data_IF_901985152381
#
_entry.id   IF_901985152381
#
_cell.length_a   1.000
_cell.length_b   1.000
_cell.length_c   1.000
_cell.angle_alpha   90.00
_cell.angle_beta   90.00
_cell.angle_gamma   90.00
#
_symmetry.space_group_name_H-M   'P 1'
#
loop_
_entity.id
_entity.type
_entity.pdbx_description
1 polymer ?
#
# COMPACT_ATOMS: atom_id res chain seq x y z
N UNK A 1 23.73 -13.11 -16.41
CA UNK A 1 23.72 -14.25 -14.76
C UNK A 1 22.29 -13.01 -14.32
N UNK A 2 21.36 -14.11 -13.76
CA UNK A 2 20.48 -13.20 -13.60
C UNK A 2 20.45 -12.83 -11.73
N UNK A 3 20.54 -11.94 -11.38
CA UNK A 3 20.83 -11.92 -9.96
C UNK A 3 19.27 -11.70 -9.31
N UNK A 4 18.71 -12.60 -8.71
CA UNK A 4 17.33 -12.66 -7.98
C UNK A 4 17.44 -11.85 -7.22
N UNK A 5 16.50 -10.61 -6.93
CA UNK A 5 16.11 -9.64 -6.33
C UNK A 5 15.10 -9.73 -5.49
N UNK A 6 15.88 -10.42 -4.10
CA UNK A 6 14.85 -10.56 -3.04
C UNK A 6 13.85 -8.96 -2.96
N UNK A 7 12.75 -9.36 -2.85
CA UNK A 7 11.72 -7.97 -2.57
C UNK A 7 10.84 -8.47 -1.34
N UNK A 8 11.06 -7.46 -0.28
CA UNK A 8 10.51 -7.68 1.07
C UNK A 8 8.87 -7.11 0.78
N UNK A 9 7.95 -8.19 1.33
CA UNK A 9 6.69 -7.57 1.42
C UNK A 9 6.00 -7.56 2.38
N UNK A 10 5.35 -6.69 2.84
CA UNK A 10 4.49 -6.75 4.50
C UNK A 10 3.39 -6.12 4.32
N UNK A 11 2.45 -7.28 4.72
CA UNK A 11 1.36 -7.26 5.13
C UNK A 11 0.46 -7.09 6.18
N UNK A 12 -0.27 -5.92 6.94
CA UNK A 12 -1.06 -5.40 7.74
C UNK A 12 -2.43 -5.34 7.87
N UNK A 13 -2.81 -6.07 9.19
CA UNK A 13 -4.21 -5.27 9.29
C UNK A 13 -3.98 -4.49 10.27
N UNK A 14 -4.12 -3.17 9.95
CA UNK A 14 -4.24 -1.62 10.40
C UNK A 14 -5.69 -1.18 11.46
N UNK A 15 -6.44 -2.07 10.92
CA UNK A 15 -7.88 -1.82 12.20
C UNK A 15 -8.03 -0.42 12.34
N UNK A 16 -8.27 0.24 11.70
CA UNK A 16 -8.83 1.71 11.22
C UNK A 16 -7.93 2.73 11.31
N UNK A 17 -7.68 3.81 10.69
CA UNK A 17 -6.24 4.32 10.86
C UNK A 17 -6.94 6.06 10.59
N UNK A 18 -8.22 6.11 11.28
CA UNK A 18 -8.79 7.36 11.24
C UNK A 18 -8.63 8.34 12.21
N UNK A 19 -7.54 8.05 13.34
CA UNK A 19 -6.46 8.72 14.25
C UNK A 19 -5.09 9.03 13.89
N UNK A 20 -4.46 10.75 14.00
CA UNK A 20 -3.78 10.83 13.33
C UNK A 20 -2.50 10.47 13.87
N UNK A 21 -2.81 9.68 15.16
CA UNK A 21 -1.56 9.50 16.22
C UNK A 21 -1.11 8.03 15.60
N UNK A 22 -2.37 7.25 15.24
CA UNK A 22 -2.25 5.82 14.87
C UNK A 22 -1.63 5.92 13.58
N UNK A 23 -1.76 7.44 12.54
CA UNK A 23 -1.21 7.04 11.22
C UNK A 23 0.68 7.32 10.98
N UNK A 24 0.53 8.42 12.09
CA UNK A 24 2.25 8.91 12.63
C UNK A 24 2.75 7.49 12.60
N UNK A 25 2.13 6.59 13.97
CA UNK A 25 2.80 5.14 14.60
C UNK A 25 3.20 4.51 13.20
N UNK A 26 2.26 4.33 12.67
CA UNK A 26 2.37 3.38 11.35
C UNK A 26 3.35 3.64 10.47
N UNK A 27 3.38 5.21 9.99
CA UNK A 27 4.12 5.61 9.38
C UNK A 27 6.06 5.09 9.63
N UNK A 28 6.02 5.36 11.24
CA UNK A 28 7.18 5.62 11.87
C UNK A 28 7.73 3.46 11.56
N UNK A 29 6.24 3.08 11.65
CA UNK A 29 7.03 1.34 11.81
C UNK A 29 7.09 1.12 10.38
N UNK A 30 6.81 1.02 9.57
CA UNK A 30 7.10 1.20 7.80
C UNK A 30 8.16 1.47 7.83
N UNK A 31 8.91 2.72 7.92
CA UNK A 31 9.83 3.48 7.89
C UNK A 31 11.36 1.98 8.72
N UNK A 32 10.99 2.38 9.60
CA UNK A 32 11.56 1.06 11.00
C UNK A 32 11.98 -0.35 10.45
N UNK A 33 10.66 -0.98 9.97
CA UNK A 33 10.96 -1.90 9.05
C UNK A 33 11.51 -2.11 7.56
N UNK A 34 11.16 -0.98 7.19
CA UNK A 34 12.10 -0.41 5.77
C UNK A 34 12.23 -1.80 4.56
N UNK A 35 10.71 -2.09 4.01
CA UNK A 35 10.18 -2.81 3.37
C UNK A 35 10.44 -2.21 1.75
N UNK A 36 10.22 -3.15 1.01
CA UNK A 36 9.90 -2.85 -0.39
C UNK A 36 8.56 -2.07 -0.92
N UNK A 37 7.60 -3.03 -0.52
CA UNK A 37 6.01 -2.93 -0.43
C UNK A 37 5.76 -3.12 0.72
N UNK A 38 4.75 -2.54 1.10
CA UNK A 38 3.41 -2.34 2.01
C UNK A 38 2.04 -2.45 1.63
N UNK A 39 1.56 -3.42 2.50
CA UNK A 39 0.19 -3.74 1.98
C UNK A 39 -0.58 -3.79 3.20
N UNK A 40 -1.47 -2.52 3.59
CA UNK A 40 -2.57 -2.10 4.28
C UNK A 40 -3.92 -2.50 3.98
N UNK A 41 -4.68 -3.94 5.40
CA UNK A 41 -5.53 -3.46 4.87
C UNK A 41 -6.80 -3.24 5.97
N UNK A 42 -7.95 -3.52 6.18
CA UNK A 42 -8.96 -2.74 6.76
C UNK A 42 -8.30 -0.72 7.18
N UNK A 43 -8.17 -0.45 6.41
CA UNK A 43 -8.13 1.10 6.61
C UNK A 43 -8.81 1.87 6.97
N UNK A 44 -9.74 1.75 6.61
CA UNK A 44 -11.31 2.49 7.11
C UNK A 44 -11.25 3.53 6.67
N UNK A 45 -10.37 4.39 5.58
CA UNK A 45 -10.26 5.77 5.05
C UNK A 45 -11.39 5.97 3.99
N UNK A 46 -11.56 7.57 4.45
CA UNK A 46 -13.05 7.90 4.01
C UNK A 46 -11.91 8.51 2.61
N UNK A 47 -12.32 8.67 1.39
CA UNK A 47 -11.86 9.15 0.06
C UNK A 47 -11.13 10.45 0.45
N UNK A 48 -11.88 11.52 0.88
CA UNK A 48 -11.31 12.36 1.68
C UNK A 48 -10.20 12.85 2.57
N UNK A 49 -9.83 11.52 3.23
CA UNK A 49 -9.11 11.54 4.23
C UNK A 49 -7.40 10.43 3.93
N UNK A 50 -7.82 10.23 2.75
CA UNK A 50 -6.42 9.27 1.99
C UNK A 50 -5.53 9.94 1.79
N UNK A 51 -5.48 11.02 1.79
CA UNK A 51 -4.33 12.52 1.82
C UNK A 51 -3.70 12.24 2.91
N UNK A 52 -4.19 11.87 4.04
CA UNK A 52 -3.48 11.69 5.47
C UNK A 52 -2.31 10.62 5.78
N UNK A 53 -2.32 9.62 4.77
CA UNK A 53 -1.06 8.34 4.89
C UNK A 53 -0.29 8.89 4.04
N UNK A 54 0.85 9.58 4.48
CA UNK A 54 2.30 9.89 3.74
C UNK A 54 3.22 9.10 4.73
N UNK A 55 4.35 8.41 3.67
CA UNK A 55 5.20 7.80 4.84
C UNK A 55 6.22 8.52 3.77
N UNK A 56 7.39 8.97 4.56
CA UNK A 56 8.89 9.48 4.16
C UNK A 56 9.26 8.25 3.17
N UNK A 57 9.85 8.57 2.22
CA UNK A 57 10.62 7.44 1.14
C UNK A 57 9.77 6.61 0.40
N UNK A 58 8.31 6.99 0.31
CA UNK A 58 7.42 5.77 -0.60
C UNK A 58 6.63 7.20 -1.62
N UNK A 59 7.03 6.34 -2.62
CA UNK A 59 6.35 7.46 -3.74
C UNK A 59 4.63 6.88 -4.16
N UNK A 60 4.70 6.06 -3.94
CA UNK A 60 2.92 5.11 -4.38
C UNK A 60 2.42 4.81 -3.56
N UNK A 61 1.26 5.68 -3.00
CA UNK A 61 0.52 5.00 -2.30
C UNK A 61 -0.64 4.83 -3.00
N UNK A 62 -1.74 3.98 -3.15
CA UNK A 62 -2.70 3.70 -4.03
C UNK A 62 -3.54 2.80 -3.05
N UNK A 63 -4.78 3.45 -2.94
CA UNK A 63 -5.65 3.12 -2.31
C UNK A 63 -7.52 2.51 -2.88
N UNK A 64 -7.80 1.33 -2.20
CA UNK A 64 -9.34 1.62 -2.77
C UNK A 64 -10.21 1.73 -1.38
N UNK A 65 -11.04 2.20 -1.27
CA UNK A 65 -11.86 2.97 -0.41
C UNK A 65 -13.00 2.56 -0.18
N UNK A 66 -14.11 2.16 0.92
CA UNK A 66 -14.94 1.49 0.65
C UNK A 66 -15.68 2.78 1.27
N UNK A 67 -17.24 3.10 0.54
CA UNK A 67 -18.24 4.06 1.07
C UNK A 67 -18.20 4.38 1.81
N UNK A 68 -18.65 3.96 3.21
CA UNK A 68 -18.91 3.47 4.49
C UNK A 68 -18.26 3.37 5.64
N UNK A 69 -16.54 3.58 5.56
CA UNK A 69 -15.67 3.33 6.62
C UNK A 69 -15.57 1.50 6.97
N UNK A 70 -15.91 1.26 6.07
CA UNK A 70 -15.99 -0.44 6.76
C UNK A 70 -15.01 -1.44 5.83
N UNK A 71 -13.99 -0.93 5.04
CA UNK A 71 -13.01 -1.68 4.36
C UNK A 71 -12.25 -0.44 3.59
N UNK A 72 -11.41 -1.04 3.09
CA UNK A 72 -10.28 0.33 2.79
C UNK A 72 -9.17 -1.20 2.55
N UNK A 73 -8.27 -0.63 1.55
CA UNK A 73 -6.98 -1.59 1.25
C UNK A 73 -5.99 -0.05 0.89
N UNK A 74 -5.17 -0.24 1.07
CA UNK A 74 -3.81 0.28 0.49
C UNK A 74 -2.54 -0.47 0.14
N UNK A 75 -1.84 0.02 -1.11
CA UNK A 75 -0.35 -0.37 -1.10
C UNK A 75 0.39 0.52 -1.45
N UNK A 76 1.83 0.51 -0.46
CA UNK A 76 2.64 1.62 -0.53
C UNK A 76 3.91 0.92 -1.06
N UNK A 77 4.65 1.23 -1.99
CA UNK A 77 5.60 1.11 -2.75
C UNK A 77 7.05 2.14 -2.82
N UNK A 78 7.81 1.09 -2.30
CA UNK A 78 9.13 2.29 -1.97
C UNK A 78 9.72 2.85 -3.14
N UNK A 79 10.50 4.07 -2.52
CA UNK A 79 11.48 4.67 -3.36
C UNK A 79 12.24 3.72 -3.69
N UNK A 80 13.09 2.89 -3.35
CA UNK A 80 14.00 2.35 -3.16
C UNK A 80 13.95 0.96 -4.29
N UNK A 81 12.33 0.68 -5.07
CA UNK A 81 12.24 0.80 -6.21
C UNK A 81 11.70 1.00 -7.34
N UNK A 82 12.39 0.94 -8.35
CA UNK A 82 11.59 1.29 -9.96
C UNK A 82 10.42 0.66 -10.20
N UNK A 83 9.15 0.16 -9.61
CA UNK A 83 7.97 -0.29 -10.05
C UNK A 83 7.08 0.50 -11.28
N UNK A 84 7.14 -0.14 -12.18
CA UNK A 84 5.97 0.68 -13.14
C UNK A 84 5.19 -0.13 -13.25
N UNK A 85 3.95 0.71 -13.09
CA UNK A 85 2.87 0.13 -13.11
C UNK A 85 2.22 0.01 -14.05
N UNK A 86 1.42 -1.09 -14.53
CA UNK A 86 0.57 -1.12 -16.09
C UNK A 86 -0.52 -0.83 -15.86
N UNK A 87 -1.13 -1.81 -15.13
CA UNK A 87 -2.47 -1.50 -15.04
C UNK A 87 -2.98 -1.70 -13.17
N UNK A 88 -3.97 -1.12 -12.69
CA UNK A 88 -4.44 -0.77 -11.46
C UNK A 88 -6.08 -1.41 -11.25
N UNK A 89 -6.58 -2.29 -10.77
CA UNK A 89 -7.85 -2.39 -10.47
C UNK A 89 -7.89 -2.13 -8.94
N UNK A 90 -9.37 -1.51 -8.89
CA UNK A 90 -9.92 -1.04 -7.78
C UNK A 90 -11.13 -1.45 -7.52
N UNK A 91 -11.31 -2.15 -6.13
CA UNK A 91 -12.94 -2.51 -5.60
C UNK A 91 -13.64 -1.52 -5.17
N UNK A 92 -14.54 -0.83 -5.78
CA UNK A 92 -15.74 0.15 -5.60
C UNK A 92 -16.11 -0.09 -4.09
N UNK A 93 -15.75 -1.03 -3.50
CA UNK A 93 -16.27 -1.77 -2.22
C UNK A 93 -14.93 -1.21 -1.16
N UNK A 94 -14.00 -1.07 -1.52
CA UNK A 94 -12.66 -0.84 -1.23
C UNK A 94 -12.41 -2.67 -0.42
N UNK A 95 -12.77 -3.69 -1.00
CA UNK A 95 -12.15 -4.66 -0.64
C UNK A 95 -10.52 -5.01 -0.80
N UNK A 96 -10.69 -5.10 -2.16
CA UNK A 96 -9.27 -5.22 -2.82
C UNK A 96 -8.50 -4.27 -3.42
N UNK A 97 -7.10 -4.46 -4.10
CA UNK A 97 -6.98 -3.59 -4.97
C UNK A 97 -5.19 -4.60 -5.78
N UNK A 98 -5.68 -4.42 -6.90
CA UNK A 98 -4.78 -5.76 -7.50
C UNK A 98 -3.87 -4.49 -8.58
N UNK A 99 -2.20 -4.50 -8.52
CA UNK A 99 -1.59 -3.36 -9.05
C UNK A 99 -0.98 -4.96 -10.35
N UNK A 100 -0.68 -4.42 -11.80
CA UNK A 100 0.05 -5.28 -12.27
C UNK A 100 1.36 -4.36 -12.77
N UNK A 101 2.57 -4.67 -12.73
CA UNK A 101 3.87 -3.70 -13.22
C UNK A 101 5.13 -4.53 -13.57
N UNK A 102 6.09 -4.21 -13.64
CA UNK A 102 7.65 -4.85 -13.85
C UNK A 102 8.35 -3.92 -12.80
N UNK A 103 9.56 -4.19 -12.54
CA UNK A 103 10.75 -3.92 -11.77
C UNK A 103 12.00 -4.12 -13.09
N UNK A 104 12.19 -5.49 -12.88
CA UNK A 104 12.92 -6.38 -13.86
C UNK A 104 11.92 -7.10 -14.51
N UNK A 105 10.73 -7.91 -14.34
CA UNK A 105 10.12 -8.81 -14.69
C UNK A 105 8.89 -8.22 -14.56
N UNK A 106 7.75 -9.08 -14.87
CA UNK A 106 6.35 -9.21 -14.77
C UNK A 106 6.40 -9.38 -13.17
N UNK A 107 4.97 -8.16 -12.47
CA UNK A 107 4.72 -8.96 -10.75
C UNK A 107 3.37 -8.21 -11.08
N UNK A 108 2.87 -8.80 -10.22
CA UNK A 108 1.49 -9.06 -9.87
C UNK A 108 1.29 -8.83 -8.37
N UNK A 109 0.75 -8.09 -7.70
CA UNK A 109 0.51 -7.91 -6.49
C UNK A 109 -1.04 -7.77 -6.04
N UNK A 110 -1.34 -8.26 -5.54
CA UNK A 110 -2.97 -8.30 -5.40
C UNK A 110 -3.08 -8.19 -3.71
N UNK A 111 -3.47 -7.41 -2.81
CA UNK A 111 -4.27 -6.66 -1.91
C UNK A 111 -5.48 -7.20 -1.86
N UNK A 112 -5.51 -7.76 -0.56
CA UNK A 112 -7.10 -8.66 -0.12
C UNK A 112 -7.44 -8.15 1.24
#
# INVERSE_FOLDING_TARGET
>A
MVIGTNISIITINVNRLNAPTKIHRLAEWIQKQDPYICCLQETHFRPRDTYRLKVRGWKMILHANGNQKKAGVAILISEKIDFKIKTITRDKEGHYIVIKGSIQEHITIVNI
#
